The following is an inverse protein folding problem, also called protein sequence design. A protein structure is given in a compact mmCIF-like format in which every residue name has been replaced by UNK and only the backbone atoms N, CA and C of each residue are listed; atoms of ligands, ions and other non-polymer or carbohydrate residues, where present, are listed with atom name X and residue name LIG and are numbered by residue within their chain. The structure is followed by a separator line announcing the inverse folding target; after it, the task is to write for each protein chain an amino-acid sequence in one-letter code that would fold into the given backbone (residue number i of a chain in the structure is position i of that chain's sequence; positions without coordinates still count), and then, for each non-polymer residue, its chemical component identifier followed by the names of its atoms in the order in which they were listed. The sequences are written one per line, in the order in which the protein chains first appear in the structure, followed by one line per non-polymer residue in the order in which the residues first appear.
data_IF_588245655047
#
_entry.id   IF_588245655047
#
_cell.length_a   1.000
_cell.length_b   1.000
_cell.length_c   1.000
_cell.angle_alpha   90.00
_cell.angle_beta   90.00
_cell.angle_gamma   90.00
#
_symmetry.space_group_name_H-M   'P 1'
#
loop_
_entity.id
_entity.type
_entity.pdbx_description
1 polymer ?
#
# COMPACT_ATOMS: atom_id res chain seq x y z
N UNK A 1 25.69 -33.34 -17.06
CA UNK A 1 24.61 -32.35 -16.93
C UNK A 1 24.58 -32.03 -15.70
N UNK A 2 25.17 -30.91 -15.00
CA UNK A 2 24.86 -29.99 -13.38
C UNK A 2 23.67 -29.72 -13.69
N UNK A 3 22.19 -29.81 -13.37
CA UNK A 3 21.09 -28.84 -13.26
C UNK A 3 21.52 -28.36 -11.90
N UNK A 4 21.55 -26.99 -12.29
CA UNK A 4 21.87 -25.76 -10.78
C UNK A 4 20.65 -25.90 -10.80
N UNK A 5 20.46 -26.76 -9.34
CA UNK A 5 18.89 -25.89 -8.84
C UNK A 5 19.67 -24.99 -8.19
N UNK A 6 18.44 -23.74 -9.07
CA UNK A 6 18.65 -22.63 -8.21
C UNK A 6 17.81 -22.51 -6.87
N UNK A 7 18.68 -22.29 -6.09
CA UNK A 7 18.08 -21.90 -4.24
C UNK A 7 16.83 -21.33 -4.75
N UNK A 8 15.74 -21.63 -4.53
CA UNK A 8 14.95 -20.60 -4.15
C UNK A 8 14.59 -20.16 -3.03
N UNK A 9 15.43 -19.18 -2.65
CA UNK A 9 15.89 -18.14 -1.22
C UNK A 9 14.18 -18.30 -0.60
N UNK A 10 13.81 -19.01 0.49
CA UNK A 10 12.98 -19.17 1.36
C UNK A 10 12.58 -17.36 1.67
N UNK A 11 11.69 -16.43 0.87
CA UNK A 11 11.59 -15.18 1.04
C UNK A 11 11.06 -14.88 2.45
N UNK A 12 11.95 -13.95 2.96
CA UNK A 12 11.77 -13.61 4.30
C UNK A 12 10.79 -12.32 4.64
N UNK A 13 10.67 -12.39 5.75
CA UNK A 13 8.92 -12.25 6.63
C UNK A 13 9.56 -10.32 5.61
N UNK A 14 10.71 -10.49 5.77
CA UNK A 14 10.62 -8.26 5.32
C UNK A 14 10.15 -8.30 3.73
N UNK A 15 10.90 -9.67 2.61
CA UNK A 15 10.54 -9.09 2.10
C UNK A 15 9.03 -9.65 1.47
N UNK A 16 8.46 -10.59 1.62
CA UNK A 16 7.02 -10.40 2.12
C UNK A 16 6.04 -9.46 2.61
N UNK A 17 6.54 -8.44 3.26
CA UNK A 17 5.37 -7.29 3.84
C UNK A 17 6.15 -6.40 2.66
N UNK A 18 7.17 -5.95 2.71
CA UNK A 18 7.60 -5.06 1.35
C UNK A 18 6.99 -5.22 -0.27
N UNK A 19 7.25 -6.85 -0.51
CA UNK A 19 6.19 -6.54 -2.19
C UNK A 19 4.56 -6.83 -1.54
N UNK A 20 4.19 -7.15 -0.33
CA UNK A 20 2.69 -6.29 0.07
C UNK A 20 2.59 -5.46 -0.24
N UNK A 21 3.03 -4.04 0.53
CA UNK A 21 3.57 -3.13 0.48
C UNK A 21 3.25 -2.62 -0.84
N UNK A 22 4.13 -2.86 -1.95
CA UNK A 22 4.08 -2.47 -3.14
C UNK A 22 3.07 -3.02 -4.12
N UNK A 23 2.30 -4.00 -3.76
CA UNK A 23 1.55 -4.20 -4.54
C UNK A 23 0.15 -3.67 -4.41
N UNK A 24 -0.20 -3.20 -2.82
CA UNK A 24 -1.40 -2.79 -2.45
C UNK A 24 -1.08 -0.99 -2.53
N UNK A 25 -0.03 -0.51 -2.42
CA UNK A 25 0.24 0.78 -3.01
C UNK A 25 -0.09 0.85 -4.69
N UNK A 26 0.38 0.01 -5.54
CA UNK A 26 0.43 0.10 -6.79
C UNK A 26 -1.35 0.43 -7.12
N UNK A 27 -2.38 -0.65 -6.65
CA UNK A 27 -3.57 -0.66 -6.20
C UNK A 27 -4.35 0.74 -6.19
N UNK A 28 -3.95 1.44 -4.80
CA UNK A 28 -4.27 2.64 -4.40
C UNK A 28 -3.96 3.55 -5.40
N UNK A 29 -3.17 3.64 -5.97
CA UNK A 29 -2.64 4.59 -6.62
C UNK A 29 -3.15 4.72 -7.96
N UNK A 30 -3.46 3.41 -9.02
CA UNK A 30 -4.71 3.37 -10.31
C UNK A 30 -5.80 3.72 -9.61
N UNK A 31 -6.31 3.53 -8.68
CA UNK A 31 -7.37 4.29 -8.62
C UNK A 31 -7.68 5.46 -8.15
N UNK A 32 -6.94 5.97 -7.75
CA UNK A 32 -6.51 7.66 -7.14
C UNK A 32 -6.69 8.36 -8.45
N UNK A 33 -5.53 7.89 -9.41
CA UNK A 33 -5.47 8.30 -10.98
C UNK A 33 -6.87 8.24 -11.51
N UNK A 34 -6.97 7.09 -11.53
CA UNK A 34 -8.59 6.83 -12.08
C UNK A 34 -10.39 7.49 -11.81
N UNK A 35 -9.80 7.94 -10.35
CA UNK A 35 -10.58 9.44 -9.55
C UNK A 35 -10.57 10.30 -9.82
N UNK A 36 -9.02 10.92 -10.42
CA UNK A 36 -8.25 12.22 -10.84
C UNK A 36 -8.77 12.69 -12.14
N UNK A 37 -9.13 11.29 -12.96
CA UNK A 37 -9.39 11.06 -13.99
C UNK A 37 -10.72 11.48 -14.47
N UNK A 38 -12.00 10.67 -13.94
CA UNK A 38 -13.06 10.96 -14.21
C UNK A 38 -13.67 12.57 -13.39
N UNK A 39 -13.07 13.22 -12.08
CA UNK A 39 -13.25 14.58 -11.80
C UNK A 39 -13.16 15.75 -12.90
N UNK A 40 -11.59 15.28 -13.68
CA UNK A 40 -11.62 15.93 -14.90
C UNK A 40 -12.05 15.98 -15.56
N UNK A 41 -13.20 15.06 -15.78
CA UNK A 41 -14.21 14.93 -17.10
C UNK A 41 -15.42 15.38 -16.57
N UNK A 42 -15.56 15.85 -15.14
CA UNK A 42 -16.54 16.24 -14.59
C UNK A 42 -17.66 15.61 -14.16
N UNK A 43 -17.03 13.90 -14.30
CA UNK A 43 -17.80 12.86 -13.65
C UNK A 43 -17.45 12.79 -11.87
N UNK A 44 -18.58 13.18 -11.24
CA UNK A 44 -18.15 12.70 -9.68
C UNK A 44 -19.28 11.22 -9.23
N UNK A 45 -19.38 10.51 -10.11
CA UNK A 45 -19.93 9.23 -9.76
C UNK A 45 -19.45 8.26 -8.93
N UNK A 46 -19.58 7.60 -8.16
CA UNK A 46 -18.94 6.52 -7.21
C UNK A 46 -17.50 7.52 -6.76
N UNK A 47 -17.21 8.46 -6.70
CA UNK A 47 -16.18 8.97 -6.10
C UNK A 47 -15.73 8.94 -4.62
N UNK A 48 -16.94 8.86 -3.88
CA UNK A 48 -16.44 8.69 -2.41
C UNK A 48 -16.47 7.16 -2.16
N UNK A 49 -16.87 6.23 -3.11
CA UNK A 49 -17.30 4.73 -2.71
C UNK A 49 -15.70 4.11 -3.13
N UNK A 50 -14.94 4.66 -4.65
CA UNK A 50 -13.77 4.58 -5.09
C UNK A 50 -12.28 5.12 -3.86
N UNK A 51 -12.44 6.44 -3.59
CA UNK A 51 -11.67 7.15 -2.39
C UNK A 51 -11.49 5.93 -1.15
N UNK A 52 -12.59 5.25 -0.79
CA UNK A 52 -12.83 4.61 0.18
C UNK A 52 -11.91 3.10 -0.15
N UNK A 53 -11.96 2.79 -1.34
CA UNK A 53 -11.40 1.45 -1.80
C UNK A 53 -10.06 1.90 -1.51
N UNK A 54 -9.45 2.97 -2.76
CA UNK A 54 -7.90 3.47 -2.63
C UNK A 54 -7.36 3.31 -1.23
N UNK A 55 -8.02 4.60 -0.09
CA UNK A 55 -7.82 4.82 0.78
C UNK A 55 -7.58 3.10 1.69
N UNK A 56 -8.28 2.10 1.33
CA UNK A 56 -8.52 0.77 2.11
C UNK A 56 -7.31 0.01 1.44
N UNK A 57 -6.66 0.41 0.32
CA UNK A 57 -5.27 -0.43 0.03
C UNK A 57 -4.55 0.49 0.73
N UNK A 58 -4.69 1.37 0.37
CA UNK A 58 -3.21 2.38 1.35
C UNK A 58 -3.37 2.68 2.63
N UNK A 59 -4.38 1.76 3.57
CA UNK A 59 -4.25 1.73 4.73
C UNK A 59 -3.26 0.29 5.22
N UNK A 60 -3.54 -0.85 4.15
CA UNK A 60 -3.05 -2.25 4.34
C UNK A 60 -1.61 -2.21 3.65
N UNK A 61 -1.42 -1.35 2.65
CA UNK A 61 -0.17 -0.81 2.00
C UNK A 61 0.92 -0.57 3.24
N UNK A 62 0.52 0.52 4.17
CA UNK A 62 1.45 1.04 5.44
C UNK A 62 1.46 0.35 6.46
N UNK A 63 0.27 -0.59 6.60
CA UNK A 63 0.41 -1.45 7.82
C UNK A 63 1.02 -2.71 7.43
N UNK A 64 1.45 -3.20 5.91
CA UNK A 64 2.52 -4.10 5.65
C UNK A 64 4.07 -3.42 5.82
N UNK A 65 3.95 -2.12 5.43
CA UNK A 65 5.34 -1.39 5.43
C UNK A 65 5.80 -1.25 7.11
N UNK A 66 4.81 -1.01 7.85
CA UNK A 66 4.95 -1.33 9.41
C UNK A 66 6.08 -2.26 9.72
N UNK A 67 5.04 -3.28 9.30
CA UNK A 67 5.85 -4.78 9.56
C UNK A 67 6.80 -5.24 8.90
N UNK A 68 7.45 -4.71 7.94
CA UNK A 68 8.10 -4.62 7.31
C UNK A 68 9.68 -4.21 8.26
N UNK A 69 9.21 -3.22 8.69
CA UNK A 69 10.66 -2.32 8.97
C UNK A 69 10.75 -2.63 10.84
N UNK A 70 9.53 -3.52 11.09
CA UNK A 70 9.83 -3.88 12.35
C UNK A 70 10.75 -5.09 12.35
N UNK A 71 10.35 -6.15 11.50
CA UNK A 71 10.76 -7.10 11.14
C UNK A 71 12.37 -6.98 11.39
N UNK A 72 13.07 -5.93 10.03
CA UNK A 72 13.95 -5.35 9.97
C UNK A 72 14.66 -4.99 11.24
N UNK A 73 14.33 -4.56 12.51
CA UNK A 73 14.81 -3.27 13.37
C UNK A 73 14.40 -2.19 13.49
N UNK A 74 13.74 -1.63 12.27
CA UNK A 74 14.20 -0.31 12.24
C UNK A 74 12.65 0.19 12.59
N UNK A 75 13.00 1.36 13.32
CA UNK A 75 12.09 2.13 14.53
C UNK A 75 12.23 3.69 13.90
N UNK A 76 13.02 3.93 13.47
CA UNK A 76 13.52 5.26 12.50
C UNK A 76 12.38 5.99 11.95
N UNK A 77 11.86 5.35 11.30
CA UNK A 77 10.38 5.94 10.56
C UNK A 77 9.26 5.42 11.31
N UNK A 78 8.90 4.45 12.14
CA UNK A 78 7.40 4.51 12.85
C UNK A 78 6.54 6.28 13.24
N UNK A 79 7.12 6.73 13.19
CA UNK A 79 6.09 7.96 13.59
C UNK A 79 5.98 8.93 12.40
N UNK A 80 6.70 8.52 11.16
CA UNK A 80 6.26 9.17 9.70
C UNK A 80 5.33 8.35 9.40
N UNK A 81 4.87 6.47 9.76
CA UNK A 81 4.40 5.50 8.99
C UNK A 81 3.10 5.67 9.32
N UNK A 82 3.17 6.13 11.35
CA UNK A 82 1.88 5.73 11.53
C UNK A 82 0.86 7.38 11.18
N UNK A 83 1.83 8.46 11.05
CA UNK A 83 1.14 9.68 10.50
C UNK A 83 0.20 9.49 9.31
N UNK A 84 1.29 8.91 8.08
CA UNK A 84 0.77 8.07 6.45
C UNK A 84 -0.59 7.15 7.33
N UNK A 85 -0.05 6.03 7.89
CA UNK A 85 -1.51 5.80 8.03
C UNK A 85 -2.85 6.00 8.58
N UNK A 86 -2.59 7.16 9.64
CA UNK A 86 -4.19 7.91 9.88
C UNK A 86 -4.17 9.08 8.44
N UNK A 87 -3.52 9.84 8.13
CA UNK A 87 -4.30 10.18 6.72
C UNK A 87 -4.82 9.41 5.70
N UNK A 88 -4.24 8.58 5.40
CA UNK A 88 -5.21 6.94 4.83
C UNK A 88 -6.76 6.76 5.44
N UNK A 89 -6.55 6.93 6.82
CA UNK A 89 -8.37 6.58 7.61
C UNK A 89 -8.54 7.81 7.45
N UNK A 90 -8.14 9.11 7.27
CA UNK A 90 -8.88 10.30 7.19
C UNK A 90 -9.28 10.36 5.83
N UNK A 91 -8.84 10.03 4.92
CA UNK A 91 -9.24 10.00 3.51
C UNK A 91 -10.22 9.01 3.74
N UNK A 92 -10.47 7.66 3.75
CA UNK A 92 -11.44 6.73 4.04
C UNK A 92 -12.73 7.39 4.62
N UNK A 93 -12.42 7.86 5.28
CA UNK A 93 -13.53 8.74 6.29
C UNK A 93 -14.10 9.93 6.14
N UNK A 94 -13.48 10.83 5.32
CA UNK A 94 -13.98 11.95 4.48
C UNK A 94 -14.59 12.18 3.54
N UNK A 95 -15.48 10.87 3.21
CA UNK A 95 -16.36 10.45 2.28
C UNK A 95 -17.50 9.61 3.62
#
# INVERSE_FOLDING_TARGET
MFSSVIPVSAESEFELYLSDFYQKQEKASKILKEIETDLKDGSRDRVCARQREAASYGIEATESLIKAFKTNGSESQMENLQAGLDKWRELRDYC
#
